data_IF_100930108768
#
_entry.id   IF_100930108768
#
_cell.length_a   1.000
_cell.length_b   1.000
_cell.length_c   1.000
_cell.angle_alpha   90.00
_cell.angle_beta   90.00
_cell.angle_gamma   90.00
#
_symmetry.space_group_name_H-M   'P 1'
#
loop_
_entity.id
_entity.type
_entity.pdbx_description
1 polymer ?
#
# COMPACT_ATOMS: atom_id res chain seq x y z
N UNK A 1 -3.27 0.15 -26.26
CA UNK A 1 -4.13 0.54 -26.08
C UNK A 1 -2.94 2.13 -25.08
N UNK A 2 -2.39 1.39 -24.39
CA UNK A 2 -1.45 2.70 -23.43
C UNK A 2 -0.58 3.62 -24.08
N UNK A 3 0.55 2.75 -25.06
CA UNK A 3 0.85 3.44 -26.00
C UNK A 3 0.31 4.83 -26.89
N UNK A 4 -0.85 4.20 -27.50
CA UNK A 4 -1.88 5.20 -28.04
C UNK A 4 -2.27 6.39 -27.40
N UNK A 5 -2.47 6.12 -25.97
CA UNK A 5 -2.91 6.77 -25.12
C UNK A 5 -1.94 8.17 -25.00
N UNK A 6 -0.72 7.49 -24.37
CA UNK A 6 0.55 8.44 -24.01
C UNK A 6 0.97 9.20 -25.21
N UNK A 7 0.97 8.35 -26.30
CA UNK A 7 1.44 9.16 -27.55
C UNK A 7 0.50 10.23 -27.88
N UNK A 8 -1.02 10.38 -27.61
CA UNK A 8 -2.29 11.04 -27.70
C UNK A 8 -2.17 12.71 -26.29
N UNK A 9 -1.37 12.10 -26.10
CA UNK A 9 -1.20 13.09 -24.59
C UNK A 9 0.33 13.88 -24.85
N UNK A 10 1.09 13.72 -25.76
CA UNK A 10 2.48 14.63 -26.16
C UNK A 10 3.40 13.45 -25.72
N UNK A 11 3.63 12.52 -25.16
CA UNK A 11 4.32 11.83 -24.33
C UNK A 11 5.49 11.06 -24.86
N UNK A 12 6.45 10.95 -24.62
CA UNK A 12 7.76 10.11 -25.65
C UNK A 12 7.52 8.54 -25.09
N UNK A 13 7.40 7.64 -25.84
CA UNK A 13 7.19 6.53 -25.31
C UNK A 13 8.06 5.71 -25.83
N UNK A 14 8.22 4.94 -24.94
CA UNK A 14 9.47 3.41 -24.91
C UNK A 14 8.70 2.14 -24.29
N UNK A 15 8.80 0.96 -25.37
CA UNK A 15 8.03 0.01 -25.01
C UNK A 15 8.80 -1.07 -24.92
N UNK A 16 9.33 -2.11 -23.82
CA UNK A 16 9.78 -3.23 -23.99
C UNK A 16 8.84 -4.36 -23.43
N UNK A 17 8.72 -5.31 -24.73
CA UNK A 17 8.09 -6.46 -24.59
C UNK A 17 8.74 -7.90 -24.47
N UNK A 18 8.23 -8.84 -24.62
CA UNK A 18 8.22 -10.38 -25.08
C UNK A 18 8.74 -10.12 -26.22
N UNK A 19 8.47 -9.47 -27.63
CA UNK A 19 8.97 -9.55 -29.03
C UNK A 19 10.42 -8.47 -29.04
N UNK A 20 10.67 -7.90 -28.17
CA UNK A 20 11.74 -6.85 -28.10
C UNK A 20 12.55 -7.95 -28.10
N UNK A 21 14.20 -7.83 -29.20
CA UNK A 21 15.01 -8.55 -29.16
C UNK A 21 15.90 -8.04 -28.39
N UNK A 22 16.63 -9.09 -28.19
CA UNK A 22 17.83 -9.09 -26.47
C UNK A 22 18.69 -7.56 -26.77
N UNK A 23 18.99 -7.51 -27.89
CA UNK A 23 20.58 -6.75 -28.40
C UNK A 23 19.33 -5.43 -28.17
N UNK A 24 18.68 -5.45 -28.53
CA UNK A 24 17.66 -3.93 -28.30
C UNK A 24 17.20 -3.41 -26.95
N UNK A 25 16.98 -4.44 -26.09
CA UNK A 25 16.73 -4.21 -24.94
C UNK A 25 17.08 -3.19 -24.24
N UNK A 26 19.29 -3.03 -23.87
CA UNK A 26 19.81 -2.85 -23.06
C UNK A 26 20.05 -1.03 -23.82
N UNK A 27 19.82 -0.89 -25.61
CA UNK A 27 19.80 0.37 -25.79
C UNK A 27 18.58 1.18 -25.12
N UNK A 28 17.34 0.43 -25.28
CA UNK A 28 16.53 0.83 -24.60
C UNK A 28 16.30 2.05 -23.07
N UNK A 29 16.88 1.06 -22.49
CA UNK A 29 17.18 1.06 -20.81
C UNK A 29 18.11 1.90 -20.79
N UNK A 30 19.57 1.88 -21.32
CA UNK A 30 20.17 3.17 -21.58
C UNK A 30 19.67 4.40 -21.98
N UNK A 31 19.02 4.39 -22.92
CA UNK A 31 17.95 6.04 -23.40
C UNK A 31 17.31 6.68 -22.43
N UNK A 32 16.46 5.45 -21.96
CA UNK A 32 15.39 5.82 -20.67
C UNK A 32 16.29 6.64 -19.49
N UNK A 33 17.40 6.00 -18.79
CA UNK A 33 18.19 6.53 -18.32
C UNK A 33 18.83 7.40 -18.46
N UNK A 34 19.67 7.57 -19.81
CA UNK A 34 19.99 9.22 -20.21
C UNK A 34 19.28 10.47 -19.92
N UNK A 35 18.14 10.01 -20.53
CA UNK A 35 16.95 11.11 -21.04
C UNK A 35 15.92 10.95 -19.48
N UNK A 36 16.44 11.90 -18.64
CA UNK A 36 15.61 12.61 -17.62
C UNK A 36 14.78 13.46 -17.71
N UNK A 37 13.95 13.24 -19.15
CA UNK A 37 13.13 13.90 -19.75
C UNK A 37 11.40 13.19 -18.71
N UNK A 38 10.45 14.88 -18.04
CA UNK A 38 9.70 14.19 -17.37
C UNK A 38 8.26 13.68 -17.98
N UNK A 39 8.70 13.77 -19.59
CA UNK A 39 7.77 13.34 -20.85
C UNK A 39 7.84 11.84 -21.25
N UNK A 40 9.16 11.36 -20.87
CA UNK A 40 9.48 10.17 -21.00
C UNK A 40 8.77 8.89 -20.16
N UNK A 41 7.77 7.89 -21.06
CA UNK A 41 6.94 6.50 -20.61
C UNK A 41 7.74 5.50 -20.98
N UNK A 42 8.36 5.33 -20.19
CA UNK A 42 8.50 3.67 -20.34
C UNK A 42 7.11 2.31 -19.69
N UNK A 43 6.94 1.88 -21.42
CA UNK A 43 6.13 0.44 -21.36
C UNK A 43 6.72 -0.61 -21.17
N UNK A 44 6.59 -1.51 -19.39
CA UNK A 44 7.02 -1.99 -19.61
C UNK A 44 5.87 -3.78 -19.03
N UNK A 45 6.31 -4.96 -19.93
CA UNK A 45 5.27 -6.46 -19.60
C UNK A 45 5.93 -6.65 -18.25
N UNK A 46 5.18 -6.82 -18.19
CA UNK A 46 5.49 -7.09 -15.87
C UNK A 46 6.50 -8.91 -16.43
N UNK A 47 5.82 -9.57 -16.99
CA UNK A 47 6.83 -10.69 -17.71
C UNK A 47 7.97 -10.60 -18.65
N UNK A 48 8.02 -9.73 -19.35
CA UNK A 48 9.05 -9.59 -20.13
C UNK A 48 10.36 -8.91 -19.60
N UNK A 49 10.15 -8.61 -18.15
CA UNK A 49 10.91 -7.85 -17.35
C UNK A 49 11.70 -8.79 -16.31
N UNK A 50 11.64 -9.96 -16.28
CA UNK A 50 12.23 -10.88 -15.65
C UNK A 50 13.80 -11.39 -15.35
N UNK A 51 14.35 -9.88 -17.14
CA UNK A 51 15.22 -9.96 -16.73
C UNK A 51 15.65 -8.71 -15.72
N UNK A 52 16.48 -8.49 -14.54
CA UNK A 52 16.83 -6.97 -13.37
C UNK A 52 17.15 -5.89 -13.97
N UNK A 53 16.21 -5.54 -14.77
CA UNK A 53 16.54 -4.45 -15.53
C UNK A 53 16.47 -2.91 -14.44
N UNK A 54 17.80 -2.46 -14.94
CA UNK A 54 17.76 -1.30 -14.45
C UNK A 54 16.83 -0.08 -14.70
N UNK A 55 16.40 0.67 -14.37
CA UNK A 55 15.45 1.63 -14.70
C UNK A 55 15.01 2.99 -13.65
N UNK A 56 16.46 3.39 -13.19
CA UNK A 56 16.58 4.93 -12.37
C UNK A 56 16.29 5.80 -12.84
N UNK A 57 15.47 5.71 -14.57
CA UNK A 57 15.42 7.17 -14.89
C UNK A 57 14.13 7.46 -14.78
N UNK A 58 13.31 6.67 -14.13
CA UNK A 58 12.12 6.86 -13.53
C UNK A 58 12.21 6.64 -12.19
N UNK A 59 11.11 8.09 -11.44
CA UNK A 59 10.78 7.55 -10.01
C UNK A 59 9.83 7.36 -9.49
N UNK A 60 8.98 7.24 -10.97
CA UNK A 60 7.03 7.26 -10.87
C UNK A 60 6.91 5.34 -11.40
N UNK A 61 6.53 4.61 -10.92
CA UNK A 61 6.19 3.44 -11.03
C UNK A 61 4.53 3.77 -10.65
N UNK A 62 3.55 2.58 -12.03
CA UNK A 62 2.15 2.97 -11.95
C UNK A 62 2.09 0.68 -12.49
N UNK A 63 1.53 0.52 -11.45
CA UNK A 63 1.66 -0.97 -11.56
C UNK A 63 -0.28 -1.19 -12.00
N UNK A 64 -0.07 -0.99 -12.97
CA UNK A 64 -1.78 -0.92 -14.04
C UNK A 64 -2.71 -2.19 -14.12
N UNK A 65 -2.23 -3.37 -13.95
CA UNK A 65 -2.80 -4.25 -13.92
C UNK A 65 -2.08 -5.40 -12.24
N UNK A 66 -3.23 -5.95 -11.44
CA UNK A 66 -2.45 -6.62 -10.09
C UNK A 66 -2.32 -8.33 -10.70
N UNK A 67 -1.38 -8.56 -10.58
CA UNK A 67 -0.86 -10.20 -10.50
C UNK A 67 -1.10 -11.02 -9.82
N UNK A 68 -1.42 -12.12 -9.65
CA UNK A 68 -1.81 -13.19 -8.29
C UNK A 68 -0.58 -13.31 -7.37
N UNK A 69 0.74 -13.29 -8.45
CA UNK A 69 1.87 -13.34 -7.25
C UNK A 69 2.47 -12.03 -7.21
N UNK A 70 2.15 -11.77 -5.88
CA UNK A 70 3.28 -10.70 -4.82
C UNK A 70 4.35 -10.49 -5.69
N UNK A 71 5.28 -11.22 -5.60
CA UNK A 71 6.41 -11.23 -6.38
C UNK A 71 7.11 -10.50 -7.57
N UNK A 72 6.13 -10.68 -8.50
CA UNK A 72 5.94 -10.32 -9.57
C UNK A 72 6.01 -8.49 -9.26
N UNK A 73 5.19 -7.73 -8.41
CA UNK A 73 5.07 -6.80 -8.42
C UNK A 73 6.43 -5.98 -7.37
N UNK A 74 6.96 -6.83 -6.37
CA UNK A 74 8.06 -6.44 -5.95
C UNK A 74 9.50 -6.24 -6.91
N UNK A 75 9.27 -7.35 -7.59
CA UNK A 75 10.04 -7.27 -8.99
C UNK A 75 10.25 -6.30 -9.86
N UNK A 76 9.09 -5.46 -10.00
CA UNK A 76 8.75 -4.51 -10.77
C UNK A 76 9.52 -3.21 -9.98
N UNK A 77 8.72 -3.23 -8.36
CA UNK A 77 9.41 -1.90 -8.24
C UNK A 77 10.65 -2.07 -7.85
N UNK A 78 11.49 -3.34 -7.83
CA UNK A 78 12.98 -3.16 -7.37
C UNK A 78 13.53 -2.73 -8.72
N UNK A 79 13.00 -2.43 -9.97
CA UNK A 79 13.99 -2.19 -11.08
C UNK A 79 13.58 -0.40 -10.98
N UNK A 80 12.93 -0.24 -9.81
CA UNK A 80 13.33 1.84 -10.43
C UNK A 80 13.72 2.16 -8.58
N UNK A 81 13.20 1.52 -7.50
CA UNK A 81 13.90 1.41 -6.02
C UNK A 81 15.05 0.34 -6.18
N UNK A 82 16.57 1.04 -6.43
CA UNK A 82 17.40 0.03 -6.37
C UNK A 82 18.91 1.41 -6.29
N UNK A 83 20.11 0.94 -5.94
CA UNK A 83 21.01 1.61 -5.90
C UNK A 83 21.24 2.57 -7.20
N UNK A 84 21.78 3.55 -7.48
CA UNK A 84 21.60 4.71 -8.41
C UNK A 84 20.66 5.38 -8.13
N UNK A 85 19.63 5.15 -7.77
CA UNK A 85 17.63 6.14 -7.67
C UNK A 85 18.64 7.39 -6.81
N UNK A 86 18.90 8.80 -7.25
CA UNK A 86 18.63 9.67 -6.06
C UNK A 86 17.51 10.74 -6.06
N UNK A 87 16.01 10.28 -6.71
CA UNK A 87 14.76 11.09 -6.37
C UNK A 87 13.95 9.97 -5.77
N UNK A 88 12.96 10.82 -4.85
CA UNK A 88 12.16 10.03 -3.88
C UNK A 88 11.03 9.28 -4.65
N UNK A 89 10.96 7.75 -5.11
CA UNK A 89 10.23 6.75 -5.56
C UNK A 89 8.62 6.25 -5.23
N UNK A 90 7.81 6.87 -6.24
CA UNK A 90 6.42 7.14 -5.78
C UNK A 90 5.64 5.82 -6.91
N UNK A 91 5.21 4.65 -5.79
CA UNK A 91 4.75 3.20 -6.55
C UNK A 91 2.70 3.28 -6.59
N UNK A 92 2.61 3.08 -7.62
CA UNK A 92 0.92 3.41 -7.62
C UNK A 92 0.49 1.75 -7.89
N UNK A 93 -0.27 1.84 -7.54
CA UNK A 93 -1.40 0.53 -7.59
C UNK A 93 -2.13 0.69 -8.14
N UNK A 94 -2.92 0.48 -9.15
CA UNK A 94 -4.91 0.80 -9.78
C UNK A 94 -5.41 -0.78 -9.18
N UNK A 95 -6.64 -0.23 -8.36
CA UNK A 95 -7.32 -1.42 -8.30
C UNK A 95 -8.45 -1.18 -8.40
N UNK A 96 -9.84 -1.49 -9.17
CA UNK A 96 -10.65 -1.45 -9.68
C UNK A 96 -11.61 -2.03 -8.31
N UNK A 97 -12.72 -0.82 -7.81
CA UNK A 97 -13.27 -1.28 -6.58
C UNK A 97 -14.70 -2.59 -6.81
N UNK A 98 -14.80 -3.66 -5.75
CA UNK A 98 -15.87 -4.52 -6.11
C UNK A 98 -15.36 -5.05 -7.06
N UNK A 99 -14.09 -5.68 -7.75
CA UNK A 99 -14.25 -6.43 -8.78
C UNK A 99 -12.69 -7.09 -8.02
N UNK A 100 -12.69 -8.05 -9.44
CA UNK A 100 -11.83 -9.33 -9.17
C UNK A 100 -9.86 -8.65 -8.80
N UNK A 101 -9.91 -6.93 -9.04
CA UNK A 101 -8.49 -7.15 -8.85
C UNK A 101 -8.29 -6.56 -7.18
N UNK A 102 -9.52 -6.16 -6.44
CA UNK A 102 -9.73 -6.05 -5.23
C UNK A 102 -9.53 -7.31 -4.35
N UNK A 103 -10.12 -8.58 -4.97
CA UNK A 103 -9.87 -9.82 -4.40
C UNK A 103 -8.47 -10.10 -4.64
N UNK A 104 -8.11 -9.81 -5.59
CA UNK A 104 -6.56 -10.00 -6.29
C UNK A 104 -5.57 -9.09 -5.05
N UNK A 105 -5.67 -8.29 -4.93
CA UNK A 105 -5.14 -7.55 -3.39
C UNK A 105 -5.30 -8.14 -2.28
N UNK A 106 -6.45 -8.44 -2.21
CA UNK A 106 -6.56 -9.23 -0.51
C UNK A 106 -6.15 -10.29 -0.38
N UNK A 107 -5.92 -11.46 -1.70
CA UNK A 107 -5.04 -12.43 -1.61
C UNK A 107 -3.60 -12.52 -1.31
N UNK A 108 -3.12 -11.37 -2.05
CA UNK A 108 -1.56 -11.34 -2.21
C UNK A 108 -1.02 -10.86 -0.46
N UNK A 109 -2.11 -9.63 -0.19
CA UNK A 109 -1.74 -8.91 1.36
C UNK A 109 -1.79 -10.64 2.07
N UNK A 110 -2.75 -11.36 2.11
CA UNK A 110 -2.97 -12.78 2.89
C UNK A 110 -1.71 -13.55 2.67
N UNK A 111 -1.26 -13.70 1.36
CA UNK A 111 0.15 -14.74 1.34
C UNK A 111 1.21 -13.89 1.85
N UNK A 112 1.55 -12.68 1.39
CA UNK A 112 2.70 -11.76 2.26
C UNK A 112 2.89 -12.28 3.88
N UNK A 113 1.77 -11.52 4.38
CA UNK A 113 1.58 -11.90 5.65
C UNK A 113 1.94 -13.09 6.28
N UNK A 114 1.37 -14.04 5.31
CA UNK A 114 1.95 -15.94 6.23
C UNK A 114 2.97 -16.27 5.86
N UNK A 115 3.68 -15.34 4.40
CA UNK A 115 5.18 -15.80 4.17
C UNK A 115 5.94 -14.56 5.30
N UNK A 116 5.49 -13.82 5.93
CA UNK A 116 6.61 -13.13 6.62
C UNK A 116 6.59 -13.89 8.03
N UNK A 117 5.44 -14.68 8.92
CA UNK A 117 5.59 -15.41 9.61
C UNK A 117 6.23 -16.71 9.74
N UNK A 118 5.95 -17.29 8.39
CA UNK A 118 6.72 -18.72 8.31
C UNK A 118 8.44 -18.38 8.37
N UNK A 119 8.39 -16.88 7.52
CA UNK A 119 10.06 -16.47 7.51
C UNK A 119 10.87 -16.32 9.28
N UNK A 120 9.92 -16.15 10.36
CA UNK A 120 10.72 -15.68 11.59
C UNK A 120 11.09 -16.85 12.20
N UNK A 121 11.19 -18.02 11.39
CA UNK A 121 11.74 -19.36 12.18
C UNK A 121 13.50 -19.40 11.30
N UNK A 122 13.97 -18.62 10.45
CA UNK A 122 15.33 -17.97 10.42
C UNK A 122 15.37 -17.02 9.76
N UNK A 123 16.68 -17.04 10.68
CA UNK A 123 17.39 -15.51 11.03
C UNK A 123 18.16 -14.93 9.57
N UNK A 124 17.32 -14.42 8.86
CA UNK A 124 17.87 -13.32 7.66
C UNK A 124 17.07 -13.13 6.42
N UNK A 125 15.74 -12.30 6.52
CA UNK A 125 15.19 -11.47 5.64
C UNK A 125 14.20 -10.53 6.16
N UNK A 126 15.10 -9.45 6.96
CA UNK A 126 14.65 -8.19 7.44
C UNK A 126 14.26 -7.26 6.16
N UNK A 127 13.50 -7.48 5.11
CA UNK A 127 13.15 -6.48 3.79
C UNK A 127 11.50 -6.53 4.13
N UNK A 128 11.26 -6.00 4.79
CA UNK A 128 9.52 -5.58 5.06
C UNK A 128 10.10 -3.90 4.00
N UNK A 129 9.96 -4.54 2.86
CA UNK A 129 10.27 -3.68 1.49
C UNK A 129 9.47 -2.68 2.47
N UNK A 130 9.85 -1.18 2.50
CA UNK A 130 9.24 -0.13 2.98
C UNK A 130 8.72 0.34 1.49
N UNK A 131 7.59 0.56 1.33
CA UNK A 131 6.84 0.90 0.09
C UNK A 131 5.90 1.97 0.22
N UNK A 132 6.09 2.96 -0.69
CA UNK A 132 5.00 4.01 -1.48
C UNK A 132 4.09 3.13 -2.14
N UNK A 133 3.16 2.32 -1.41
CA UNK A 133 2.58 2.06 -2.31
C UNK A 133 0.78 2.37 -2.45
N UNK A 134 0.41 3.22 -3.21
CA UNK A 134 -1.09 3.75 -3.33
C UNK A 134 -1.95 2.81 -4.26
N UNK A 135 -3.10 2.28 -3.38
CA UNK A 135 -4.16 1.47 -4.34
C UNK A 135 -5.12 2.29 -4.23
N UNK A 136 -5.35 2.27 -5.40
CA UNK A 136 -6.38 3.53 -5.79
C UNK A 136 -7.97 2.39 -6.31
N UNK A 137 -8.95 3.19 -6.03
CA UNK A 137 -9.76 2.12 -6.11
C UNK A 137 -10.92 3.11 -6.84
N UNK A 138 -11.91 2.65 -7.36
CA UNK A 138 -12.85 3.10 -8.54
C UNK A 138 -14.31 2.64 -8.69
N UNK A 139 -15.23 2.79 -7.95
CA UNK A 139 -16.62 2.84 -8.05
C UNK A 139 -17.32 1.56 -8.39
N UNK A 140 -18.00 1.05 -7.26
CA UNK A 140 -19.43 1.02 -6.77
C UNK A 140 -19.44 0.82 -5.46
N UNK A 141 -18.68 0.59 -4.31
CA UNK A 141 -18.23 0.73 -3.44
C UNK A 141 -17.20 1.43 -2.80
N UNK A 142 -17.23 2.15 -1.52
CA UNK A 142 -16.07 2.66 -0.87
C UNK A 142 -14.65 2.11 -0.98
N UNK A 143 -14.25 0.60 -0.41
CA UNK A 143 -13.56 0.12 -0.27
C UNK A 143 -13.81 -1.35 0.28
N UNK A 144 -14.16 -2.18 -0.08
CA UNK A 144 -14.45 -3.81 0.86
C UNK A 144 -13.15 -4.12 1.06
N UNK A 145 -12.09 -3.91 0.77
CA UNK A 145 -10.92 -4.26 1.71
C UNK A 145 -10.98 -3.84 2.85
N UNK A 146 -11.31 -2.34 3.22
CA UNK A 146 -10.95 -1.42 4.19
C UNK A 146 -12.40 -2.11 5.03
N UNK A 147 -13.56 -2.25 4.53
CA UNK A 147 -14.67 -2.88 5.72
C UNK A 147 -14.09 -4.39 5.89
N UNK A 148 -13.37 -5.19 5.04
CA UNK A 148 -13.27 -5.91 5.79
C UNK A 148 -11.90 -6.23 6.62
N UNK A 149 -11.19 -5.31 7.04
CA UNK A 149 -10.03 -4.97 8.23
C UNK A 149 -10.95 -4.64 8.77
N UNK A 150 -12.64 -4.20 8.97
CA UNK A 150 -12.67 -3.90 10.47
C UNK A 150 -12.03 -2.42 10.95
N UNK A 151 -11.66 -1.81 10.22
CA UNK A 151 -10.70 -0.80 10.94
C UNK A 151 -11.39 0.55 11.33
N UNK A 152 -11.25 1.19 12.53
CA UNK A 152 -12.34 2.18 13.38
C UNK A 152 -11.70 3.46 12.63
N UNK A 153 -10.39 3.64 11.52
CA UNK A 153 -10.17 5.05 10.88
C UNK A 153 -10.96 5.98 10.15
N UNK A 154 -12.22 5.10 9.45
CA UNK A 154 -13.41 5.81 8.96
C UNK A 154 -12.53 6.55 7.71
N UNK A 155 -11.39 6.06 7.20
CA UNK A 155 -10.32 6.73 6.24
C UNK A 155 -9.88 8.11 6.67
N UNK A 156 -10.00 8.83 7.79
CA UNK A 156 -8.83 9.80 8.17
C UNK A 156 -7.74 10.13 7.61
N UNK A 157 -7.24 9.01 7.62
CA UNK A 157 -5.67 8.90 7.41
C UNK A 157 -4.78 9.56 8.64
N UNK A 158 -5.25 8.83 9.28
CA UNK A 158 -4.17 9.12 10.87
C UNK A 158 -4.41 7.40 11.12
N UNK A 159 -2.70 7.55 12.06
CA UNK A 159 -2.84 5.89 12.65
C UNK A 159 -3.83 5.69 13.79
N UNK A 160 -3.84 4.68 14.25
CA UNK A 160 -4.69 4.61 15.51
C UNK A 160 -4.04 5.13 16.57
N UNK A 161 -2.76 4.76 16.76
CA UNK A 161 -2.15 5.90 17.82
C UNK A 161 -2.06 7.33 17.92
N UNK A 162 -2.46 8.02 16.55
CA UNK A 162 -2.59 9.43 16.97
C UNK A 162 -3.92 9.52 16.90
N UNK A 163 -5.05 9.00 16.14
CA UNK A 163 -6.24 9.20 17.02
C UNK A 163 -6.53 8.77 18.50
N UNK A 164 -5.79 8.05 18.76
CA UNK A 164 -5.84 7.58 20.79
C UNK A 164 -4.88 8.70 20.98
N UNK A 165 -4.33 9.53 20.73
CA UNK A 165 -3.49 10.69 21.38
C UNK A 165 -4.49 12.19 21.63
N UNK A 166 -4.94 12.11 20.03
CA UNK A 166 -6.28 13.11 19.76
C UNK A 166 -7.40 13.19 20.78
N UNK A 167 -8.31 12.00 21.00
CA UNK A 167 -9.48 11.67 21.75
C UNK A 167 -8.47 12.05 23.74
N UNK A 168 -7.70 11.96 23.63
CA UNK A 168 -7.06 12.29 25.13
C UNK A 168 -6.62 13.64 25.29
N UNK A 169 -6.21 14.50 23.92
CA UNK A 169 -6.24 16.11 23.90
C UNK A 169 -7.82 16.64 24.37
N UNK A 170 -8.66 15.74 23.89
CA UNK A 170 -9.96 16.24 23.40
C UNK A 170 -10.26 16.51 25.02
N UNK A 171 -10.46 14.87 26.02
CA UNK A 171 -10.64 14.72 27.22
C UNK A 171 -9.73 15.51 28.16
N UNK A 172 -8.82 16.31 27.65
CA UNK A 172 -8.01 16.77 28.69
C UNK A 172 -8.60 18.40 28.73
N UNK A 173 -9.10 18.73 27.73
CA UNK A 173 -9.61 20.01 27.85
C UNK A 173 -11.26 20.54 28.45
N UNK A 174 -11.81 19.06 28.74
CA UNK A 174 -12.90 18.93 29.50
C UNK A 174 -12.64 18.74 31.03
N UNK A 175 -11.89 19.00 31.89
CA UNK A 175 -11.66 18.69 32.94
C UNK A 175 -11.63 19.97 33.95
N UNK A 176 -12.61 20.64 33.35
CA UNK A 176 -13.20 22.12 34.43
C UNK A 176 -14.31 21.77 34.50
N UNK A 177 -14.53 21.01 35.09
CA UNK A 177 -16.09 21.13 35.80
C UNK A 177 -16.21 19.75 36.43
N UNK A 178 -16.54 20.16 38.03
CA UNK A 178 -17.33 19.42 38.75
C UNK A 178 -16.79 18.01 39.67
N UNK A 179 -16.10 18.77 41.06
CA UNK A 179 -16.70 17.46 42.36
C UNK A 179 -16.88 16.51 42.25
N UNK A 180 -16.37 15.70 43.32
CA UNK A 180 -16.31 14.45 43.95
C UNK A 180 -17.60 14.24 44.41
N UNK A 181 -18.08 12.66 44.74
CA UNK A 181 -18.03 11.39 45.67
C UNK A 181 -18.13 10.24 45.57
N UNK A 182 -17.78 9.57 46.63
CA UNK A 182 -16.66 8.42 47.36
C UNK A 182 -17.07 7.23 46.71
N UNK A 183 -16.08 6.56 47.32
CA UNK A 183 -15.85 4.79 47.07
C UNK A 183 -17.16 4.05 47.31
N UNK A 184 -16.90 2.80 46.81
CA UNK A 184 -17.46 1.48 47.64
C UNK A 184 -16.52 0.45 47.11
N UNK A 185 -15.69 -0.68 47.83
CA UNK A 185 -14.87 -1.03 48.32
C UNK A 185 -15.97 -2.60 47.49
N UNK A 186 -15.05 -3.99 46.17
CA UNK A 186 -15.38 -5.03 46.78
C UNK A 186 -14.65 -6.17 45.99
N UNK A 187 -14.09 -6.97 47.27
CA UNK A 187 -13.00 -7.80 47.14
C UNK A 187 -13.32 -9.49 47.10
N UNK A 188 -11.77 -10.01 45.89
CA UNK A 188 -11.82 -11.54 45.60
C UNK A 188 -12.26 -12.01 44.94
N UNK A 189 -12.31 -13.11 44.01
CA UNK A 189 -11.62 -14.25 44.57
C UNK A 189 -11.27 -15.39 43.14
N UNK A 190 -9.50 -15.92 43.39
CA UNK A 190 -9.34 -16.74 42.33
C UNK A 190 -9.76 -17.88 42.33
N UNK A 191 -9.78 -18.56 41.14
CA UNK A 191 -9.99 -19.74 41.46
C UNK A 191 -9.54 -20.79 40.24
N UNK A 192 -8.67 -21.80 40.16
CA UNK A 192 -7.67 -22.41 39.37
C UNK A 192 -8.71 -23.32 38.31
N UNK A 193 -7.69 -23.16 36.48
CA UNK A 193 -8.24 -24.27 36.10
C UNK A 193 -8.74 -25.81 36.09
N UNK A 194 -8.98 -26.16 35.21
CA UNK A 194 -8.89 -27.94 35.13
C UNK A 194 -9.38 -27.90 33.36
N UNK A 195 -7.76 -28.56 32.97
CA UNK A 195 -8.13 -29.12 31.59
C UNK A 195 -9.46 -29.65 30.88
N UNK A 196 -9.68 -29.94 29.49
CA UNK A 196 -10.25 -31.26 28.93
C UNK A 196 -9.68 -31.02 27.08
N UNK A 197 -8.23 -31.44 26.90
CA UNK A 197 -8.11 -31.78 25.79
C UNK A 197 -9.84 -31.19 24.73
N UNK A 198 -10.07 -31.26 23.54
CA UNK A 198 -10.58 -31.71 22.43
C UNK A 198 -9.88 -31.02 21.19
N UNK A 199 -10.00 -31.66 20.21
CA UNK A 199 -8.92 -31.07 18.93
C UNK A 199 -9.70 -30.09 18.23
N UNK A 200 -8.95 -28.85 18.41
CA UNK A 200 -9.02 -27.62 17.58
C UNK A 200 -8.22 -27.48 16.27
N UNK A 201 -8.65 -27.71 15.24
CA UNK A 201 -7.93 -26.98 14.02
C UNK A 201 -7.51 -25.22 14.07
N UNK A 202 -6.18 -25.17 13.65
CA UNK A 202 -5.80 -23.59 14.03
C UNK A 202 -6.65 -22.98 12.91
N UNK A 203 -7.72 -22.51 13.44
CA UNK A 203 -8.23 -21.41 13.01
C UNK A 203 -7.65 -19.99 13.31
N UNK A 204 -6.58 -20.11 12.13
CA UNK A 204 -5.52 -19.12 12.00
C UNK A 204 -6.55 -17.68 11.92
N UNK A 205 -6.34 -16.83 13.11
CA UNK A 205 -7.12 -15.14 13.20
C UNK A 205 -6.69 -14.63 12.04
N UNK A 206 -7.80 -14.97 11.45
CA UNK A 206 -8.24 -13.75 9.83
C UNK A 206 -7.61 -12.34 10.02
N UNK A 207 -7.84 -11.60 11.15
CA UNK A 207 -6.83 -10.39 11.29
C UNK A 207 -5.42 -10.24 11.54
N UNK A 208 -4.48 -11.48 11.69
CA UNK A 208 -3.16 -11.82 11.37
C UNK A 208 -2.54 -12.08 10.20
N UNK A 209 -3.35 -12.47 9.13
CA UNK A 209 -3.08 -12.05 7.78
C UNK A 209 -2.81 -10.89 6.94
N UNK A 210 -4.10 -10.30 7.73
CA UNK A 210 -3.90 -8.73 6.95
C UNK A 210 -3.29 -7.46 7.71
N UNK A 211 -2.55 -7.90 8.77
CA UNK A 211 -1.97 -6.57 9.80
C UNK A 211 -1.20 -5.91 8.51
N UNK A 212 -0.15 -5.74 7.62
CA UNK A 212 0.08 -5.16 7.24
C UNK A 212 -0.62 -3.80 6.57
N UNK A 213 -2.07 -4.24 5.98
CA UNK A 213 -2.49 -3.13 5.56
C UNK A 213 -3.01 -2.01 6.83
N UNK A 214 -3.07 -2.94 7.77
CA UNK A 214 -3.18 -1.80 9.08
C UNK A 214 -2.40 -0.76 9.07
N UNK A 215 -1.13 -0.86 9.16
CA UNK A 215 -0.05 -0.24 9.34
C UNK A 215 0.15 0.99 8.38
N UNK A 216 -0.85 0.84 7.20
CA UNK A 216 -0.84 1.94 6.09
C UNK A 216 -2.09 2.94 6.49
N UNK A 217 -1.77 4.25 6.23
CA UNK A 217 -2.67 5.59 6.39
C UNK A 217 -3.88 5.14 5.46
N UNK A 218 -4.83 5.21 5.78
CA UNK A 218 -6.14 5.17 5.05
C UNK A 218 -7.03 6.47 4.63
N UNK A 219 -7.08 6.90 3.71
CA UNK A 219 -7.86 7.96 2.75
C UNK A 219 -8.86 8.03 2.47
N UNK A 220 -10.08 8.68 2.63
CA UNK A 220 -11.21 8.60 2.09
C UNK A 220 -11.37 10.45 1.34
N UNK A 221 -12.23 10.26 0.23
CA UNK A 221 -12.36 11.57 -0.20
C UNK A 221 -12.77 12.20 0.28
N UNK A 222 -14.01 12.14 1.24
CA UNK A 222 -15.44 12.42 2.13
C UNK A 222 -14.32 13.31 3.77
N UNK A 223 -13.24 13.31 3.79
CA UNK A 223 -12.05 13.72 4.71
C UNK A 223 -11.40 15.11 3.76
N UNK A 224 -11.82 16.23 3.48
CA UNK A 224 -11.26 17.05 2.15
C UNK A 224 -10.14 17.49 2.73
N UNK A 225 -9.60 17.69 4.16
CA UNK A 225 -7.91 18.17 4.23
C UNK A 225 -7.22 16.87 4.34
N UNK A 226 -7.51 16.03 4.78
CA UNK A 226 -6.34 14.79 5.07
C UNK A 226 -6.61 14.24 3.13
N UNK A 227 -6.99 14.19 2.48
CA UNK A 227 -7.31 14.02 1.39
C UNK A 227 -6.25 14.73 0.54
N UNK A 228 -6.58 16.27 0.94
CA UNK A 228 -5.60 17.29 -0.24
C UNK A 228 -4.44 16.93 0.54
N UNK A 229 -4.16 16.91 1.69
CA UNK A 229 -2.71 16.47 2.33
C UNK A 229 -2.09 15.31 1.80
N UNK A 230 -2.98 14.08 1.51
CA UNK A 230 -2.23 12.62 0.53
C UNK A 230 -2.15 12.99 -0.57
N UNK A 231 -3.01 13.68 -1.22
CA UNK A 231 -2.99 14.31 -2.83
C UNK A 231 -0.93 14.75 -2.95
N UNK A 232 -1.38 15.58 -1.75
CA UNK A 232 -0.05 16.18 -2.09
C UNK A 232 1.36 15.67 -1.48
N UNK A 233 1.39 14.52 -0.49
CA UNK A 233 2.41 14.05 -0.20
C UNK A 233 2.68 12.59 -1.38
N UNK A 234 1.19 12.36 -2.19
CA UNK A 234 1.27 11.24 -3.40
C UNK A 234 1.91 11.72 -4.56
N UNK A 235 2.14 13.29 -4.33
CA UNK A 235 2.59 13.59 -5.91
C UNK A 235 0.96 14.14 -6.76
N UNK A 236 -0.04 13.99 -6.18
CA UNK A 236 -0.97 14.39 -7.11
C UNK A 236 -1.58 15.45 -7.09
N UNK A 237 -1.17 16.84 -6.49
CA UNK A 237 -1.32 18.11 -5.93
C UNK A 237 -1.86 18.94 -7.46
N UNK A 238 -2.49 18.75 -8.55
CA UNK A 238 -2.29 19.35 -9.21
C UNK A 238 -3.66 18.55 -10.16
N UNK A 239 -3.35 17.65 -10.13
CA UNK A 239 -4.64 16.09 -10.33
C UNK A 239 -5.98 15.92 -9.65
N UNK A 240 -7.13 15.91 -10.73
CA UNK A 240 -8.09 15.64 -10.03
C UNK A 240 -8.38 14.56 -10.10
N UNK A 241 -8.92 13.73 -8.94
CA UNK A 241 -8.65 12.69 -8.63
C UNK A 241 -10.06 11.99 -8.44
N UNK A 242 -11.46 12.39 -9.20
CA UNK A 242 -12.69 12.32 -9.34
C UNK A 242 -13.37 10.70 -8.85
N UNK A 243 -12.10 10.25 -9.69
CA UNK A 243 -12.46 8.80 -10.00
C UNK A 243 -11.99 7.31 -8.74
N UNK A 244 -11.08 8.39 -7.78
CA UNK A 244 -10.85 7.21 -6.84
C UNK A 244 -12.06 7.65 -5.69
N UNK A 245 -12.00 6.39 -4.97
CA UNK A 245 -12.83 6.04 -3.89
C UNK A 245 -12.31 6.25 -2.40
N UNK A 246 -10.93 5.54 -2.66
CA UNK A 246 -10.13 5.22 -1.49
C UNK A 246 -8.94 5.46 -1.61
N UNK A 247 -7.85 5.35 -0.93
CA UNK A 247 -6.17 5.35 -1.05
C UNK A 247 -6.02 4.99 0.24
N UNK A 248 -5.27 3.84 0.65
CA UNK A 248 -4.08 3.29 1.10
C UNK A 248 -2.78 4.16 0.69
N UNK A 249 -2.31 4.23 1.95
CA UNK A 249 -0.94 4.99 1.44
C UNK A 249 0.25 4.76 2.60
N UNK A 250 1.03 4.50 2.58
CA UNK A 250 2.57 3.71 3.23
C UNK A 250 3.89 5.01 3.50
N UNK A 251 4.26 5.25 3.77
CA UNK A 251 5.93 6.22 3.14
C UNK A 251 6.75 5.94 4.36
N UNK A 252 7.58 5.00 3.70
CA UNK A 252 9.17 4.85 4.52
C UNK A 252 10.14 6.34 4.12
N UNK A 253 11.46 6.73 5.38
CA UNK A 253 11.84 7.80 5.21
C UNK A 253 13.21 6.82 5.69
N UNK A 254 13.55 6.54 4.31
CA UNK A 254 15.14 6.50 4.46
C UNK A 254 16.10 7.71 4.78
#
# INVERSE_FOLDING_TARGET
>A
MLASLCSSLGLCVIRLDGQTPVSERHVLVTKFNAERDPENVFLLSTKAGGVGLNLIGASRLILFDSDWNPASDLQAMARIWRDGQTRPCHIYRLVTAGTIDEKILQRQVKKTGLSSIISLSDQSCKVLIDFFLLSLIVKESLCETHELLNCQCGGTGLLLTEMEEEAQDEDEESVFGHEKFEEDDFDKNAKETKQTDDALSPVLDEPATMAELFRWRHYSPEHTDTWNYFKSVAGFSETTLNDLTFAFHLSSKF
#
